data_IF_300620787665
#
_entry.id   IF_300620787665
#
_cell.length_a   1.000
_cell.length_b   1.000
_cell.length_c   1.000
_cell.angle_alpha   90.00
_cell.angle_beta   90.00
_cell.angle_gamma   90.00
#
_symmetry.space_group_name_H-M   'P 1'
#
loop_
_entity.id
_entity.type
_entity.pdbx_description
1 polymer ?
#
# COMPACT_ATOMS: atom_id res chain seq x y z
N UNK A 1 12.73 -12.07 11.17
CA UNK A 1 12.31 -10.75 10.45
C UNK A 1 10.89 -10.28 10.55
N UNK A 2 10.37 -9.34 10.90
CA UNK A 2 9.49 -8.76 10.70
C UNK A 2 9.01 -8.20 9.32
N UNK A 3 7.89 -8.21 9.08
CA UNK A 3 7.82 -8.02 7.58
C UNK A 3 7.04 -6.37 7.51
N UNK A 4 7.79 -5.63 6.40
CA UNK A 4 7.09 -3.95 6.69
C UNK A 4 5.73 -4.26 5.66
N UNK A 5 4.99 -3.54 5.69
CA UNK A 5 4.26 -3.28 4.93
C UNK A 5 4.03 -1.38 4.08
N UNK A 6 4.06 -1.44 2.63
CA UNK A 6 4.05 -0.14 2.37
C UNK A 6 3.30 0.43 1.76
N UNK A 7 2.09 0.93 2.48
CA UNK A 7 0.84 1.31 2.00
C UNK A 7 0.66 2.37 0.95
N UNK A 8 0.27 2.52 0.06
CA UNK A 8 1.11 3.77 -1.02
C UNK A 8 -0.54 4.04 -1.59
N UNK A 9 -0.65 5.36 -0.75
CA UNK A 9 -2.24 6.06 -1.32
C UNK A 9 -2.68 6.07 0.06
N UNK A 10 -2.19 6.39 1.21
CA UNK A 10 -2.77 5.56 2.55
C UNK A 10 -4.32 6.69 2.37
N UNK A 11 -5.43 6.50 1.59
CA UNK A 11 -6.56 6.75 1.87
C UNK A 11 -7.48 6.00 2.49
N UNK A 12 -8.67 6.20 1.96
CA UNK A 12 -9.82 5.18 3.42
C UNK A 12 -9.37 3.84 3.28
N UNK A 13 -9.67 3.34 1.84
CA UNK A 13 -8.89 2.29 1.94
C UNK A 13 -8.10 1.43 2.53
N UNK A 14 -6.70 2.03 2.35
CA UNK A 14 -5.78 1.39 2.62
C UNK A 14 -5.45 1.76 4.79
N UNK A 15 -5.98 2.50 4.70
CA UNK A 15 -6.34 2.92 6.21
C UNK A 15 -7.09 1.39 6.79
N UNK A 16 -8.34 1.04 6.09
CA UNK A 16 -8.91 0.03 6.61
C UNK A 16 -7.70 -0.95 6.77
N UNK A 17 -7.47 -1.08 5.41
CA UNK A 17 -6.62 -2.72 5.09
C UNK A 17 -5.48 -2.44 6.38
N UNK A 18 -5.34 -1.50 7.07
CA UNK A 18 -3.84 -1.42 7.56
C UNK A 18 -4.51 -1.86 9.44
N UNK A 19 -5.36 -1.24 9.41
CA UNK A 19 -6.29 -0.91 10.76
C UNK A 19 -7.11 -2.49 11.34
N UNK A 20 -7.57 -3.20 9.85
CA UNK A 20 -8.32 -4.69 10.06
C UNK A 20 -6.47 -5.47 10.54
N UNK A 21 -5.54 -5.30 9.89
CA UNK A 21 -4.65 -6.42 10.15
C UNK A 21 -4.04 -6.12 11.64
N UNK A 22 -3.77 -4.95 11.68
CA UNK A 22 -3.77 -4.52 13.23
C UNK A 22 -4.57 -5.42 14.11
N UNK A 23 -6.10 -4.83 14.37
CA UNK A 23 -7.24 -5.63 14.98
C UNK A 23 -7.24 -6.58 15.45
N UNK A 24 -6.97 -7.87 14.06
CA UNK A 24 -6.79 -8.85 13.69
C UNK A 24 -5.72 -9.99 14.81
N UNK A 25 -4.52 -8.73 15.00
CA UNK A 25 -3.29 -8.78 15.67
C UNK A 25 -2.48 -9.67 14.92
N UNK A 26 -2.68 -9.71 13.38
CA UNK A 26 -2.07 -10.01 12.30
C UNK A 26 -0.08 -9.48 12.62
N UNK A 27 -0.38 -8.34 12.23
CA UNK A 27 0.46 -7.65 12.56
C UNK A 27 0.91 -6.24 13.39
N UNK A 28 1.67 -5.18 13.67
CA UNK A 28 2.11 -4.30 14.38
C UNK A 28 1.84 -2.82 13.62
N UNK A 29 0.95 -1.78 14.32
CA UNK A 29 1.20 -0.72 13.38
C UNK A 29 2.39 -0.20 13.22
N UNK A 30 3.52 -0.93 14.13
CA UNK A 30 5.17 -0.59 13.29
C UNK A 30 5.80 -0.78 12.02
N UNK A 31 4.93 -2.42 11.66
CA UNK A 31 5.13 -2.72 10.67
C UNK A 31 4.55 -2.53 9.35
N UNK A 32 3.68 -1.13 9.47
CA UNK A 32 3.22 -0.19 8.16
C UNK A 32 3.64 0.81 7.86
N UNK A 33 4.04 1.26 6.86
CA UNK A 33 4.53 2.12 6.27
C UNK A 33 3.91 2.81 5.12
N UNK A 34 2.70 4.18 5.85
CA UNK A 34 1.74 4.51 5.70
C UNK A 34 1.76 5.56 4.60
N UNK A 35 1.90 5.89 3.05
CA UNK A 35 2.50 6.98 2.22
C UNK A 35 1.11 7.50 1.74
N UNK A 36 1.06 9.15 1.86
CA UNK A 36 0.10 10.12 1.51
C UNK A 36 0.85 11.24 0.90
N UNK A 37 0.45 11.66 -0.15
CA UNK A 37 0.74 12.97 -0.13
C UNK A 37 0.35 14.52 0.58
N UNK A 38 -0.69 14.26 1.17
CA UNK A 38 -1.21 14.83 2.66
C UNK A 38 -0.35 14.25 4.03
N UNK A 39 0.33 14.28 4.28
CA UNK A 39 0.92 13.79 5.24
C UNK A 39 -0.08 13.99 6.79
N UNK A 40 -0.20 15.30 6.59
CA UNK A 40 -1.02 15.55 7.74
C UNK A 40 -2.59 15.07 8.46
N UNK A 41 -2.80 14.52 7.36
CA UNK A 41 -4.01 13.31 7.48
C UNK A 41 -2.94 12.34 8.31
N UNK A 42 -2.39 11.68 8.11
CA UNK A 42 -1.79 10.57 8.80
C UNK A 42 -1.34 10.58 10.40
N UNK A 43 -1.68 11.87 11.22
CA UNK A 43 -1.07 12.25 11.92
C UNK A 43 -1.45 11.12 13.52
N UNK A 44 -2.71 10.85 13.18
CA UNK A 44 -3.60 10.29 14.23
C UNK A 44 -2.44 8.95 13.94
N UNK A 45 -2.37 8.24 12.81
CA UNK A 45 -1.99 7.55 12.32
C UNK A 45 -0.02 7.07 13.52
N UNK A 46 0.58 7.85 12.99
CA UNK A 46 1.34 8.34 13.57
C UNK A 46 1.53 7.71 15.03
N UNK A 47 0.34 8.60 16.01
CA UNK A 47 0.41 8.72 17.33
C UNK A 47 0.10 7.50 17.61
N UNK A 48 -1.00 6.19 17.01
CA UNK A 48 -1.10 5.16 17.56
C UNK A 48 0.24 3.96 17.02
N UNK A 49 1.14 4.68 16.60
CA UNK A 49 2.39 3.99 16.35
C UNK A 49 2.72 3.87 14.78
N UNK A 50 1.96 3.64 13.92
CA UNK A 50 2.64 3.95 12.42
C UNK A 50 3.74 4.58 11.72
N UNK A 51 4.34 4.06 10.98
CA UNK A 51 5.16 4.92 10.29
C UNK A 51 4.37 5.82 8.93
N UNK A 52 4.51 7.07 9.04
CA UNK A 52 3.75 7.68 8.10
C UNK A 52 5.08 8.76 7.47
N UNK A 53 4.42 8.29 6.08
CA UNK A 53 5.72 9.01 4.85
C UNK A 53 4.87 10.13 3.50
N UNK A 54 5.43 11.18 3.50
CA UNK A 54 4.87 12.07 2.37
C UNK A 54 5.77 11.89 0.91
N UNK A 55 6.66 10.29 0.93
CA UNK A 55 7.05 10.03 0.06
C UNK A 55 7.25 8.63 -0.48
N UNK A 56 6.52 8.37 -1.49
CA UNK A 56 6.03 7.15 -1.76
C UNK A 56 7.68 5.86 -2.16
N UNK A 57 8.73 6.52 -2.57
CA UNK A 57 9.97 6.11 -2.98
C UNK A 57 10.55 5.41 -1.56
N UNK A 58 10.26 7.11 -0.79
CA UNK A 58 10.64 6.48 1.05
C UNK A 58 10.13 5.44 1.64
N UNK A 59 8.47 5.09 1.62
CA UNK A 59 8.02 4.54 1.87
C UNK A 59 8.19 3.40 1.58
N UNK A 60 8.45 2.64 0.37
CA UNK A 60 8.88 1.62 0.01
C UNK A 60 10.19 1.03 0.08
N UNK A 61 11.47 1.91 0.77
CA UNK A 61 12.65 1.42 0.60
C UNK A 61 12.91 0.03 1.66
N UNK A 62 12.28 0.13 3.20
CA UNK A 62 12.35 -1.27 3.46
C UNK A 62 11.00 -1.83 3.77
N UNK A 63 10.33 -1.95 2.95
CA UNK A 63 8.86 -2.93 2.98
C UNK A 63 9.75 -3.92 2.42
N UNK A 64 8.92 -5.13 2.19
CA UNK A 64 8.62 -6.44 1.77
C UNK A 64 7.56 -6.71 0.65
N UNK A 65 6.54 -5.91 1.44
CA UNK A 65 4.86 -5.92 0.65
C UNK A 65 4.60 -4.10 0.76
N UNK A 66 4.03 -3.95 -0.81
CA UNK A 66 3.73 -2.96 -1.55
C UNK A 66 2.35 -2.88 -1.89
N UNK A 67 1.53 -2.07 -0.84
CA UNK A 67 0.06 -2.50 -1.08
C UNK A 67 -0.15 -0.73 -1.89
N UNK A 68 -0.94 -0.79 -3.46
CA UNK A 68 -0.87 0.78 -4.09
C UNK A 68 -2.48 0.49 -3.71
N UNK A 69 -3.12 1.62 -2.96
CA UNK A 69 -4.73 1.51 -2.73
C UNK A 69 -4.51 3.46 -3.27
N UNK A 70 -4.37 3.62 -4.60
CA UNK A 70 -4.53 4.78 -5.29
C UNK A 70 -6.04 4.82 -6.17
N UNK A 71 -6.36 5.94 -6.19
CA UNK A 71 -6.91 6.09 -7.24
C UNK A 71 -6.90 5.49 -8.79
N UNK A 72 -7.81 5.03 -9.52
CA UNK A 72 -7.29 3.93 -11.05
C UNK A 72 -6.28 5.52 -11.78
N UNK A 73 -7.19 6.57 -11.78
CA UNK A 73 -6.82 7.28 -12.54
C UNK A 73 -5.05 7.92 -12.31
N UNK A 74 -4.80 7.37 -10.87
CA UNK A 74 -3.38 8.10 -10.50
C UNK A 74 -2.48 6.34 -10.33
N UNK A 75 -2.61 5.66 -11.05
CA UNK A 75 -1.64 4.43 -10.69
C UNK A 75 -0.68 4.62 -11.62
N UNK A 76 -0.61 4.92 -12.68
CA UNK A 76 0.26 5.54 -14.09
C UNK A 76 1.13 6.22 -13.12
N UNK A 77 1.11 6.94 -12.93
CA UNK A 77 1.86 8.21 -12.10
C UNK A 77 2.53 7.72 -11.47
N UNK A 78 1.51 6.76 -10.23
CA UNK A 78 2.32 6.09 -8.85
C UNK A 78 3.94 5.19 -9.35
N UNK A 79 2.88 4.37 -10.44
CA UNK A 79 4.27 2.89 -10.66
C UNK A 79 5.47 3.66 -10.97
N UNK A 80 5.40 4.65 -11.85
CA UNK A 80 6.23 5.47 -12.76
C UNK A 80 7.54 5.54 -11.40
N UNK A 81 6.80 6.80 -10.70
CA UNK A 81 7.32 6.77 -9.59
C UNK A 81 7.96 5.96 -8.67
N UNK A 82 7.75 4.81 -8.35
CA UNK A 82 8.28 3.41 -7.70
C UNK A 82 8.86 2.69 -8.55
N UNK A 83 9.13 2.52 -10.28
CA UNK A 83 9.71 1.63 -10.78
C UNK A 83 11.10 1.39 -10.49
N UNK A 84 11.70 2.36 -10.38
CA UNK A 84 13.11 2.45 -10.27
C UNK A 84 13.58 2.09 -9.00
N UNK A 85 12.68 1.90 -8.07
CA UNK A 85 12.97 1.34 -6.58
C UNK A 85 12.36 0.21 -6.12
N UNK A 86 11.62 -0.28 -6.94
CA UNK A 86 10.67 -1.78 -7.05
C UNK A 86 11.64 -2.59 -6.96
N UNK A 87 11.89 -3.74 -6.71
CA UNK A 87 12.64 -4.90 -7.21
C UNK A 87 11.93 -6.23 -7.07
N UNK A 88 12.55 -7.30 -7.35
CA UNK A 88 12.08 -8.57 -7.18
C UNK A 88 12.09 -9.06 -5.64
N UNK A 89 12.30 -8.42 -4.29
CA UNK A 89 12.05 -9.14 -3.41
C UNK A 89 11.13 -8.10 -2.93
N UNK A 90 10.19 -7.27 -3.40
CA UNK A 90 9.07 -6.64 -3.34
C UNK A 90 8.23 -7.63 -3.85
N UNK A 91 6.74 -7.35 -3.19
CA UNK A 91 5.79 -8.39 -3.33
C UNK A 91 4.81 -6.45 -3.58
N UNK A 92 4.20 -6.38 -5.10
CA UNK A 92 3.36 -5.80 -5.11
C UNK A 92 2.01 -5.86 -5.09
N UNK A 93 0.99 -5.69 -4.08
CA UNK A 93 -0.47 -6.01 -3.70
C UNK A 93 -1.12 -4.70 -4.81
N UNK A 94 -2.05 -4.79 -5.50
CA UNK A 94 -3.16 -3.58 -6.05
C UNK A 94 -4.02 -3.72 -6.24
N UNK A 95 -4.62 -2.87 -4.91
CA UNK A 95 -6.26 -2.97 -4.66
C UNK A 95 -6.59 -1.84 -5.82
N UNK A 96 -6.43 -1.48 -6.78
CA UNK A 96 -6.90 -0.44 -7.64
C UNK A 96 -8.14 -0.99 -8.66
N UNK A 97 -9.13 -0.69 -8.88
CA UNK A 97 -10.20 -0.88 -9.54
C UNK A 97 -9.91 -0.89 -10.77
N UNK A 98 -10.13 -2.08 -11.74
CA UNK A 98 -10.11 -1.65 -13.64
C UNK A 98 -8.47 -1.65 -14.02
N UNK A 99 -7.58 -2.08 -13.64
CA UNK A 99 -6.28 -2.22 -13.71
C UNK A 99 -5.95 -3.61 -14.37
N UNK A 100 -5.22 -3.93 -14.90
CA UNK A 100 -5.10 -5.02 -15.05
C UNK A 100 -3.64 -5.75 -14.93
N UNK A 101 -3.21 -6.47 -14.20
CA UNK A 101 -1.65 -6.79 -13.81
C UNK A 101 -0.58 -6.47 -15.10
N UNK A 102 -1.48 -7.01 -16.58
CA UNK A 102 -0.68 -6.83 -17.65
C UNK A 102 0.15 -5.31 -17.79
N UNK A 103 -0.89 -4.15 -17.12
CA UNK A 103 -0.51 -3.17 -17.63
C UNK A 103 0.63 -2.12 -16.12
N UNK A 104 -0.19 -2.87 -15.17
CA UNK A 104 1.32 -2.76 -14.25
C UNK A 104 2.46 -3.20 -14.57
N UNK A 105 2.39 -4.60 -15.21
CA UNK A 105 3.73 -4.94 -15.33
C UNK A 105 4.19 -4.02 -16.97
N UNK A 106 3.87 -3.31 -17.65
CA UNK A 106 4.38 -2.69 -18.78
C UNK A 106 4.82 -1.29 -18.36
N UNK A 107 4.49 -1.33 -16.70
CA UNK A 107 5.34 -0.06 -16.29
C UNK A 107 6.65 -0.42 -15.42
N UNK A 108 6.08 -1.53 -15.05
CA UNK A 108 7.40 -2.05 -13.74
C UNK A 108 8.31 -2.84 -13.95
N UNK A 109 8.12 -3.66 -14.84
CA UNK A 109 8.77 -4.77 -15.75
C UNK A 109 7.84 -6.42 -15.36
N UNK A 110 8.49 -6.94 -15.45
CA UNK A 110 8.15 -8.80 -14.96
C UNK A 110 8.77 -9.16 -14.27
N UNK A 111 9.41 -8.98 -13.15
CA UNK A 111 10.38 -9.39 -12.48
C UNK A 111 9.46 -9.11 -10.99
N UNK A 112 8.93 -8.22 -10.81
CA UNK A 112 7.84 -8.22 -9.59
C UNK A 112 7.08 -8.85 -9.28
N UNK A 113 6.88 -9.88 -8.65
CA UNK A 113 5.48 -10.58 -8.44
C UNK A 113 4.94 -9.37 -7.99
N UNK A 114 3.52 -9.36 -8.29
CA UNK A 114 2.25 -8.69 -8.79
C UNK A 114 1.25 -9.72 -8.26
N UNK A 115 0.03 -9.22 -7.27
CA UNK A 115 -1.14 -10.19 -6.70
C UNK A 115 -2.18 -8.70 -6.97
N UNK A 116 -3.18 -9.10 -7.43
CA UNK A 116 -4.43 -8.33 -7.87
C UNK A 116 -5.33 -8.36 -6.56
N UNK A 117 -5.43 -7.43 -5.80
CA UNK A 117 -6.98 -8.09 -4.72
C UNK A 117 -8.35 -6.99 -5.05
N UNK A 118 -9.17 -8.15 -4.63
CA UNK A 118 -10.46 -6.53 -4.96
C UNK A 118 -11.49 -7.19 -3.60
N UNK A 119 -10.86 -6.16 -2.84
CA UNK A 119 -11.54 -5.93 -1.34
C UNK A 119 -13.05 -5.54 -1.76
N UNK A 120 -13.86 -6.07 -1.12
CA UNK A 120 -15.16 -6.09 -1.27
C UNK A 120 -15.98 -5.34 -0.46
N UNK A 121 -16.95 -4.34 -0.19
CA UNK A 121 -17.81 -3.73 0.49
C UNK A 121 -18.23 -4.09 1.41
N UNK A 122 -18.09 -5.76 1.87
CA UNK A 122 -18.88 -6.51 2.51
C UNK A 122 -18.01 -6.67 3.61
N UNK A 123 -16.32 -6.33 3.67
CA UNK A 123 -15.16 -5.98 4.83
C UNK A 123 -15.85 -5.50 5.69
N UNK A 124 -16.20 -4.06 5.20
CA UNK A 124 -16.60 -2.59 5.73
C UNK A 124 -17.78 -2.96 7.21
N UNK A 125 -18.79 -3.55 6.16
CA UNK A 125 -20.56 -4.21 6.35
C UNK A 125 -20.40 -5.38 7.49
N UNK A 126 -19.01 -6.38 7.54
CA UNK A 126 -19.03 -7.05 9.05
C UNK A 126 -18.14 -6.25 9.80
N UNK A 127 -17.66 -5.25 9.79
CA UNK A 127 -17.23 -4.87 10.91
C UNK A 127 -18.23 -3.54 11.75
N UNK A 128 -18.98 -3.26 11.58
CA UNK A 128 -20.22 -2.22 11.40
C UNK A 128 -21.06 -3.09 12.66
#
# INVERSE_FOLDING_TARGET
>A
MEKKIAVIGAGNLGLSLAKGLVESKTYKPNQFNLSRRRIEKLKNMAQDGYNIYNDNVEAIKNANIVVVAVLPQKINDVLDELKESLNEKHLLISLVSGVEISSIKEIIGSNIPIIRAMPNTAISIRES
#
